data_IF_954770327052
#
_entry.id   IF_954770327052
#
_cell.length_a   1.000
_cell.length_b   1.000
_cell.length_c   1.000
_cell.angle_alpha   90.00
_cell.angle_beta   90.00
_cell.angle_gamma   90.00
#
_symmetry.space_group_name_H-M   'P 1'
#
loop_
_entity.id
_entity.type
_entity.pdbx_description
1 polymer ?
#
# COMPACT_ATOMS: atom_id res chain seq x y z
N UNK A 1 -0.12 -25.91 -1.37
CA UNK A 1 -0.19 -24.74 -1.96
C UNK A 1 0.06 -23.61 -0.90
N UNK A 2 0.37 -22.41 -1.25
CA UNK A 2 0.74 -21.48 -0.22
C UNK A 2 -0.17 -20.72 -0.29
N UNK A 3 -0.68 -20.23 0.73
CA UNK A 3 -2.15 -19.18 0.60
C UNK A 3 -1.21 -18.10 0.48
N UNK A 4 -2.64 -17.51 -0.56
CA UNK A 4 -1.72 -16.07 -0.79
C UNK A 4 -2.33 -14.93 0.27
N UNK A 5 -1.44 -13.78 0.45
CA UNK A 5 -2.08 -13.15 1.92
C UNK A 5 -2.74 -12.25 1.51
N UNK A 6 -3.65 -12.04 1.93
CA UNK A 6 -4.83 -11.09 1.84
C UNK A 6 -4.33 -9.74 2.36
N UNK A 7 -4.31 -8.44 1.90
CA UNK A 7 -4.40 -7.45 2.89
C UNK A 7 -5.62 -5.95 2.48
N UNK A 8 -5.17 -5.06 3.33
CA UNK A 8 -6.07 -4.85 3.48
C UNK A 8 -5.82 -3.08 2.78
N UNK A 9 -6.59 -2.87 1.96
CA UNK A 9 -5.93 -1.74 1.22
C UNK A 9 -6.56 -0.05 2.51
N UNK A 10 -6.05 0.31 2.50
CA UNK A 10 -6.24 1.49 3.73
C UNK A 10 -6.32 2.75 3.49
N UNK A 11 -7.12 2.37 2.24
CA UNK A 11 -8.10 4.19 1.38
C UNK A 11 -9.62 3.43 1.07
N UNK A 12 -9.72 2.10 0.77
CA UNK A 12 -11.10 1.84 0.51
C UNK A 12 -11.39 0.80 1.86
N UNK A 13 -10.39 0.53 2.45
CA UNK A 13 -10.92 -0.56 3.65
C UNK A 13 -10.90 -2.10 3.40
N UNK A 14 -11.11 -2.32 1.97
CA UNK A 14 -11.20 -3.63 1.55
C UNK A 14 -10.29 -4.85 1.42
N UNK A 15 -9.96 -6.02 1.43
CA UNK A 15 -8.97 -6.68 1.32
C UNK A 15 -9.01 -7.41 -0.12
N UNK A 16 -7.56 -7.41 -0.44
CA UNK A 16 -6.92 -7.49 -2.20
C UNK A 16 -6.02 -8.66 -1.94
N UNK A 17 -5.71 -9.85 -2.77
CA UNK A 17 -4.32 -10.49 -3.01
C UNK A 17 -3.12 -9.45 -2.96
N UNK A 18 -1.82 -9.43 -1.78
CA UNK A 18 -0.96 -9.11 -1.96
C UNK A 18 -0.65 -8.70 -3.35
N UNK A 19 -0.51 -9.49 -4.21
CA UNK A 19 -0.18 -9.14 -5.72
C UNK A 19 -0.84 -7.65 -6.67
N UNK A 20 -2.18 -7.62 -6.06
CA UNK A 20 -2.82 -6.81 -6.82
C UNK A 20 -2.78 -4.95 -5.90
N UNK A 21 -1.74 -5.61 -4.74
CA UNK A 21 -1.67 -4.18 -4.06
C UNK A 21 -0.39 -3.18 -4.47
N UNK A 22 0.03 -2.03 -4.60
CA UNK A 22 1.19 -1.28 -4.22
C UNK A 22 1.47 -1.23 -3.10
N UNK A 23 2.82 -1.41 -2.73
CA UNK A 23 2.85 -1.31 -0.74
C UNK A 23 3.65 0.18 -1.46
N UNK A 24 3.64 1.11 -0.42
CA UNK A 24 4.22 2.11 -0.20
C UNK A 24 4.53 2.09 1.08
N UNK A 25 5.61 2.53 1.35
CA UNK A 25 6.76 2.72 2.60
C UNK A 25 7.43 4.20 3.16
N UNK A 26 6.70 4.45 4.22
CA UNK A 26 7.10 5.73 5.09
C UNK A 26 8.51 5.01 5.78
N UNK A 27 9.96 5.85 5.03
CA UNK A 27 10.82 5.52 6.21
C UNK A 27 11.33 6.34 7.26
N UNK A 28 12.37 5.68 8.09
CA UNK A 28 12.66 6.49 8.99
C UNK A 28 12.82 8.28 9.19
N UNK A 29 13.52 8.16 7.69
CA UNK A 29 13.92 10.20 7.36
C UNK A 29 12.45 10.19 7.27
N UNK A 30 11.42 10.07 7.36
CA UNK A 30 10.16 10.77 6.79
C UNK A 30 9.68 10.45 5.34
N UNK A 31 10.63 9.78 4.51
CA UNK A 31 10.49 9.92 2.95
C UNK A 31 9.48 8.92 2.60
N UNK A 32 8.18 9.28 1.77
CA UNK A 32 6.99 8.22 1.47
C UNK A 32 7.69 7.81 -0.10
N UNK A 33 7.74 6.36 -0.20
CA UNK A 33 8.82 5.53 -1.21
C UNK A 33 7.52 4.77 -1.57
N UNK A 34 7.74 4.00 -2.74
CA UNK A 34 6.51 3.22 -3.47
C UNK A 34 7.66 2.01 -3.37
N UNK A 35 7.28 0.79 -2.66
CA UNK A 35 8.18 -0.25 -2.86
C UNK A 35 7.80 -1.46 -3.43
N UNK A 36 8.34 -1.94 -4.77
CA UNK A 36 8.22 -2.90 -5.27
C UNK A 36 8.70 -4.00 -4.79
N UNK A 37 9.54 -4.34 -4.24
CA UNK A 37 10.70 -5.18 -3.87
C UNK A 37 9.85 -5.88 -2.66
N UNK A 38 8.62 -5.43 -1.44
CA UNK A 38 8.38 -5.36 -0.74
C UNK A 38 9.67 -6.03 0.63
N UNK A 39 10.46 -5.57 0.67
CA UNK A 39 12.13 -5.26 1.44
C UNK A 39 12.55 -4.35 1.96
N UNK A 40 11.71 -3.34 1.42
CA UNK A 40 12.11 -1.70 2.23
C UNK A 40 11.86 -1.36 3.97
N UNK A 41 12.33 -1.69 4.32
CA UNK A 41 12.06 -1.19 5.86
C UNK A 41 11.64 0.25 6.09
N UNK A 42 10.40 0.54 7.41
CA UNK A 42 9.98 1.42 7.34
C UNK A 42 8.52 1.50 7.87
N UNK A 43 7.31 2.35 8.07
CA UNK A 43 5.96 1.99 7.93
C UNK A 43 5.64 1.66 6.74
N UNK A 44 4.88 0.02 6.40
CA UNK A 44 4.64 -0.07 5.23
C UNK A 44 2.78 -0.26 4.99
N UNK A 45 2.23 0.06 3.89
CA UNK A 45 0.95 0.68 3.67
C UNK A 45 0.52 -0.12 2.27
N UNK A 46 -0.69 -0.37 2.05
CA UNK A 46 -1.30 -1.00 0.97
C UNK A 46 -2.06 -0.43 0.27
N UNK A 47 -1.94 -0.04 -1.07
CA UNK A 47 -2.86 0.71 -1.51
C UNK A 47 -3.70 -0.34 -2.93
N UNK A 48 -4.94 0.19 -3.11
CA UNK A 48 -5.11 -0.62 -4.29
C UNK A 48 -4.37 -0.26 -5.66
N UNK A 49 -4.11 -1.13 -6.82
CA UNK A 49 -3.57 -0.21 -8.16
C UNK A 49 -5.03 0.06 -9.01
N UNK A 50 -5.84 1.12 -8.31
CA UNK A 50 -6.44 1.99 -8.89
C UNK A 50 -6.10 3.35 -8.85
N UNK A 51 -6.56 4.32 -10.06
CA UNK A 51 -6.17 5.61 -10.12
C UNK A 51 -7.27 6.36 -8.99
N UNK A 52 -8.53 5.96 -8.89
CA UNK A 52 -9.21 6.57 -8.43
C UNK A 52 -9.08 6.39 -6.95
N UNK A 53 -8.36 5.21 -6.39
CA UNK A 53 -8.01 5.08 -4.98
C UNK A 53 -6.63 5.81 -4.53
N UNK A 54 -6.17 5.98 -5.98
CA UNK A 54 -4.85 6.93 -5.63
C UNK A 54 -4.85 8.58 -5.40
N UNK A 55 -6.25 8.69 -6.06
CA UNK A 55 -6.42 10.44 -6.33
C UNK A 55 -7.08 10.69 -4.57
N UNK A 56 -8.34 9.72 -4.21
CA UNK A 56 -8.82 9.35 -2.69
C UNK A 56 -7.84 9.41 -1.76
N UNK A 57 -6.67 8.82 -1.79
CA UNK A 57 -5.53 8.64 -1.11
C UNK A 57 -4.74 10.55 -0.94
N UNK A 58 -4.81 10.57 -1.80
CA UNK A 58 -4.21 12.06 -2.38
C UNK A 58 -4.88 13.44 -1.28
N UNK A 59 -6.20 13.32 -1.37
CA UNK A 59 -7.70 13.97 -0.77
C UNK A 59 -7.48 13.96 0.90
N UNK A 60 -6.69 12.76 1.55
CA UNK A 60 -7.20 12.44 2.91
C UNK A 60 -5.77 12.92 3.30
N UNK A 61 -5.22 14.09 2.76
CA UNK A 61 -3.81 14.61 3.75
C UNK A 61 -4.69 15.27 4.95
N UNK A 62 -3.98 14.45 5.98
CA UNK A 62 -4.21 15.08 7.70
C UNK A 62 -2.69 15.72 7.40
#
# INVERSE_FOLDING_TARGET
MRKIPMRKCVVTQERFPKKELIRVVRTPESEVVVDLTGKKNGHGAYVQKSEETILKAKKIKH
#
